data_IF_118947113233
#
_entry.id   IF_118947113233
#
_cell.length_a   1.000
_cell.length_b   1.000
_cell.length_c   1.000
_cell.angle_alpha   90.00
_cell.angle_beta   90.00
_cell.angle_gamma   90.00
#
_symmetry.space_group_name_H-M   'P 1'
#
loop_
_entity.id
_entity.type
_entity.pdbx_description
1 polymer ?
#
# COMPACT_ATOMS: atom_id res chain seq x y z
N UNK A 1 18.91 1.79 -8.95
CA UNK A 1 18.01 0.34 -8.10
C UNK A 1 18.23 0.62 -6.86
N UNK A 2 17.62 1.26 -6.02
CA UNK A 2 18.17 1.12 -4.78
C UNK A 2 18.32 -0.53 -3.80
N UNK A 3 19.35 -0.76 -3.34
CA UNK A 3 18.63 -1.71 -2.73
C UNK A 3 18.08 -1.95 -1.67
N UNK A 4 16.93 -3.06 -1.26
CA UNK A 4 15.99 -3.01 -0.50
C UNK A 4 16.28 -3.03 0.49
N UNK A 5 16.10 -2.55 2.05
CA UNK A 5 16.90 -2.53 3.10
C UNK A 5 15.85 -3.01 4.04
N UNK A 6 16.35 -3.87 5.00
CA UNK A 6 15.61 -4.71 5.94
C UNK A 6 16.49 -4.73 7.27
N UNK A 7 15.56 -4.32 8.02
CA UNK A 7 15.46 -4.14 9.47
C UNK A 7 15.22 -5.18 10.14
N UNK A 8 15.80 -5.47 11.83
CA UNK A 8 15.21 -6.56 12.54
C UNK A 8 14.94 -5.75 13.43
N UNK A 9 13.16 -5.89 14.28
CA UNK A 9 13.18 -5.47 15.63
C UNK A 9 13.09 -6.59 16.87
N UNK A 10 13.35 -7.02 17.54
CA UNK A 10 12.93 -7.64 18.81
C UNK A 10 11.93 -6.46 20.00
N UNK A 11 10.73 -7.07 20.00
CA UNK A 11 9.82 -6.56 20.68
C UNK A 11 10.28 -7.25 22.44
N UNK A 12 10.10 -6.29 23.18
CA UNK A 12 9.99 -7.02 24.60
C UNK A 12 9.13 -8.40 24.97
N UNK A 13 9.83 -9.47 26.09
CA UNK A 13 8.68 -10.44 26.82
C UNK A 13 7.07 -9.90 27.13
N UNK A 14 6.37 -10.32 26.71
CA UNK A 14 4.72 -10.10 27.39
C UNK A 14 4.61 -10.80 28.46
N UNK A 15 4.46 -9.91 29.76
CA UNK A 15 4.06 -10.18 31.08
C UNK A 15 3.47 -11.98 31.11
N UNK A 16 2.89 -12.37 30.30
CA UNK A 16 2.70 -13.68 30.32
C UNK A 16 4.07 -14.72 29.52
N UNK A 17 5.15 -14.02 28.85
CA UNK A 17 6.06 -15.14 28.14
C UNK A 17 7.60 -14.94 29.00
N UNK A 18 7.25 -14.14 30.31
CA UNK A 18 8.34 -14.37 31.30
C UNK A 18 9.08 -14.76 31.91
N UNK A 19 8.17 -16.20 32.44
CA UNK A 19 8.07 -17.35 32.44
C UNK A 19 9.23 -18.38 31.31
N UNK A 20 8.93 -18.11 30.31
CA UNK A 20 9.62 -18.78 28.91
C UNK A 20 10.65 -18.54 28.61
N UNK A 21 11.75 -19.28 28.44
CA UNK A 21 13.26 -19.01 28.30
C UNK A 21 13.19 -18.07 27.08
N UNK A 22 13.76 -17.20 26.40
CA UNK A 22 14.39 -16.69 25.32
C UNK A 22 14.72 -17.73 24.36
N UNK A 23 14.53 -17.28 23.00
CA UNK A 23 15.38 -18.08 22.02
C UNK A 23 16.42 -17.22 22.13
N UNK A 24 17.53 -17.94 22.31
CA UNK A 24 19.42 -17.76 22.16
C UNK A 24 19.82 -16.91 20.42
N UNK A 25 20.14 -15.97 20.42
CA UNK A 25 20.06 -15.16 19.37
C UNK A 25 21.69 -14.40 19.58
N UNK A 26 21.92 -14.46 18.28
CA UNK A 26 23.59 -13.80 18.04
C UNK A 26 23.24 -13.11 16.99
N UNK A 27 23.95 -11.94 16.57
CA UNK A 27 23.98 -11.00 15.36
C UNK A 27 25.75 -10.72 14.75
N UNK A 28 26.21 -10.62 13.77
CA UNK A 28 27.13 -10.01 13.29
C UNK A 28 27.23 -9.32 12.24
N UNK A 29 28.12 -8.33 12.60
CA UNK A 29 27.97 -7.09 11.51
C UNK A 29 29.37 -7.63 10.50
N UNK A 30 29.12 -7.25 9.24
CA UNK A 30 30.03 -7.96 8.22
C UNK A 30 30.43 -6.79 7.44
N UNK A 31 31.77 -6.82 6.40
CA UNK A 31 32.19 -5.84 6.12
C UNK A 31 31.75 -4.27 4.98
N UNK A 32 30.24 -4.60 5.45
CA UNK A 32 29.64 -3.79 4.65
C UNK A 32 28.72 -3.23 5.44
N UNK A 33 28.89 -3.07 6.87
CA UNK A 33 27.62 -2.60 7.60
C UNK A 33 26.56 -3.39 7.92
N UNK A 34 26.10 -4.74 6.78
CA UNK A 34 25.04 -5.88 6.71
C UNK A 34 25.24 -6.43 7.76
N UNK A 35 24.46 -6.86 7.88
CA UNK A 35 23.94 -8.18 9.26
C UNK A 35 23.68 -9.07 9.06
N UNK A 36 24.25 -10.33 9.73
CA UNK A 36 23.87 -12.06 9.97
C UNK A 36 22.92 -11.75 11.22
N UNK A 37 22.24 -12.55 10.88
CA UNK A 37 21.43 -13.17 12.39
C UNK A 37 21.69 -14.62 12.39
N UNK A 38 21.90 -15.13 13.50
CA UNK A 38 21.62 -16.52 14.10
C UNK A 38 20.77 -17.13 15.19
N UNK A 39 19.99 -17.96 15.06
CA UNK A 39 19.00 -18.37 16.00
C UNK A 39 19.38 -19.78 16.52
N UNK A 40 19.70 -20.16 17.88
CA UNK A 40 19.66 -21.57 18.27
C UNK A 40 18.43 -21.96 19.48
N UNK A 41 17.56 -22.84 19.50
CA UNK A 41 16.14 -23.06 19.83
C UNK A 41 17.19 -23.61 21.46
N UNK A 42 16.07 -22.62 22.35
CA UNK A 42 16.38 -23.04 23.98
C UNK A 42 16.32 -24.38 24.22
N UNK A 43 15.36 -25.08 23.65
CA UNK A 43 15.15 -26.54 24.12
C UNK A 43 15.29 -27.43 22.79
N UNK A 44 16.30 -28.45 23.27
CA UNK A 44 16.60 -29.47 21.82
C UNK A 44 15.30 -30.21 21.77
N UNK A 45 14.05 -30.40 21.37
CA UNK A 45 13.07 -30.80 20.67
C UNK A 45 13.64 -31.19 19.09
N UNK A 46 13.48 -32.24 18.76
CA UNK A 46 13.93 -33.15 18.11
C UNK A 46 13.82 -32.23 16.24
N UNK A 47 12.80 -31.42 16.47
CA UNK A 47 11.93 -30.91 15.36
C UNK A 47 12.53 -29.61 15.29
N UNK A 48 13.23 -28.82 16.24
CA UNK A 48 13.39 -27.09 16.34
C UNK A 48 15.62 -27.59 15.38
N UNK A 49 15.68 -26.91 14.55
CA UNK A 49 17.23 -27.04 14.34
C UNK A 49 18.09 -25.12 14.03
N UNK A 50 18.70 -25.05 14.82
CA UNK A 50 19.61 -23.89 14.46
C UNK A 50 19.99 -23.45 13.11
N UNK A 51 19.37 -22.12 13.09
CA UNK A 51 19.61 -21.45 11.88
C UNK A 51 20.23 -19.94 12.11
N UNK A 52 21.06 -19.81 10.38
CA UNK A 52 21.69 -18.75 10.35
C UNK A 52 21.70 -18.03 9.10
N UNK A 53 21.46 -16.85 9.10
CA UNK A 53 21.07 -16.09 7.74
C UNK A 53 22.35 -16.23 6.92
N UNK A 54 22.34 -15.40 6.01
CA UNK A 54 23.39 -14.52 4.83
C UNK A 54 23.71 -12.87 5.76
N UNK A 55 24.46 -12.33 5.27
CA UNK A 55 24.60 -11.20 5.54
C UNK A 55 23.21 -10.07 5.01
N UNK A 56 22.12 -10.23 5.29
CA UNK A 56 20.80 -9.59 4.31
C UNK A 56 20.62 -8.33 5.08
N UNK A 57 20.65 -8.35 6.64
CA UNK A 57 20.08 -7.27 7.18
C UNK A 57 20.69 -5.99 7.39
N UNK A 58 20.08 -4.71 7.35
CA UNK A 58 20.98 -3.73 7.55
C UNK A 58 21.12 -2.92 8.91
N UNK A 59 19.92 -3.47 9.90
CA UNK A 59 20.25 -3.78 11.16
C UNK A 59 19.17 -3.65 12.24
N UNK A 60 20.29 -4.59 13.56
CA UNK A 60 18.66 -5.20 14.38
C UNK A 60 18.68 -3.99 15.53
N UNK A 61 17.61 -3.88 15.79
CA UNK A 61 16.98 -3.21 17.10
C UNK A 61 16.57 -4.51 18.13
N UNK A 62 17.23 -4.07 19.23
CA UNK A 62 16.63 -4.66 20.39
C UNK A 62 15.03 -4.16 21.13
N UNK A 63 15.15 -5.48 22.24
CA UNK A 63 14.06 -4.62 23.39
C UNK A 63 14.29 -3.30 23.66
N UNK A 64 14.76 -2.69 23.89
CA UNK A 64 15.33 -1.10 24.18
C UNK A 64 15.36 0.08 23.35
N UNK A 65 14.90 -0.14 22.25
CA UNK A 65 15.00 0.31 21.13
C UNK A 65 13.57 0.84 21.06
N UNK A 66 13.06 2.03 21.17
CA UNK A 66 11.73 2.74 20.87
C UNK A 66 11.57 2.81 19.75
N UNK A 67 10.48 3.64 19.32
CA UNK A 67 9.87 3.73 18.22
C UNK A 67 11.21 4.92 17.55
N UNK A 68 11.02 6.00 18.24
CA UNK A 68 12.15 6.92 17.79
C UNK A 68 13.44 6.43 17.31
N UNK A 69 13.91 5.65 18.12
CA UNK A 69 15.47 5.09 17.46
C UNK A 69 15.20 4.10 16.12
N UNK A 70 14.16 3.69 15.71
CA UNK A 70 13.40 2.88 14.77
C UNK A 70 12.90 4.00 13.51
N UNK A 71 12.86 4.81 13.82
CA UNK A 71 12.30 6.17 12.83
C UNK A 71 13.64 7.17 12.17
N UNK A 72 14.71 7.14 13.52
CA UNK A 72 15.60 8.17 13.36
C UNK A 72 16.61 7.38 11.91
N UNK A 73 16.61 5.61 12.27
CA UNK A 73 17.32 4.82 11.47
C UNK A 73 16.84 4.48 10.49
N UNK A 74 15.24 4.26 10.07
CA UNK A 74 15.12 3.73 9.32
C UNK A 74 14.32 4.54 8.08
N UNK A 75 13.86 5.34 8.71
CA UNK A 75 12.86 6.51 8.18
C UNK A 75 13.29 7.87 7.90
N UNK A 76 13.90 8.78 8.74
CA UNK A 76 14.55 9.99 8.90
C UNK A 76 15.44 10.25 7.67
N UNK A 77 16.00 9.18 7.36
CA UNK A 77 17.39 9.50 6.48
C UNK A 77 17.10 9.36 5.19
N UNK A 78 15.23 9.11 4.63
CA UNK A 78 14.83 8.83 3.32
C UNK A 78 14.07 10.28 3.14
N UNK A 79 13.57 11.01 4.46
CA UNK A 79 12.97 12.72 4.09
C UNK A 79 13.37 13.14 3.13
N UNK A 80 14.46 13.74 3.05
CA UNK A 80 14.96 14.33 1.92
C UNK A 80 15.23 13.65 0.49
N UNK A 81 14.86 11.96 0.19
CA UNK A 81 13.98 11.65 -1.06
C UNK A 81 12.82 11.77 -1.05
N UNK A 82 11.80 11.81 -0.43
CA UNK A 82 10.81 12.70 -0.38
C UNK A 82 10.33 14.41 -0.46
N UNK A 83 11.50 15.29 0.13
CA UNK A 83 11.40 16.66 -0.64
C UNK A 83 11.76 16.45 -1.70
N UNK A 84 12.25 15.39 -2.44
CA UNK A 84 13.00 15.96 -3.60
C UNK A 84 11.53 15.27 -4.46
N UNK A 85 11.00 14.89 -4.06
CA UNK A 85 9.38 14.28 -4.88
C UNK A 85 9.24 12.77 -5.39
N UNK A 86 10.29 12.14 -4.26
CA UNK A 86 10.00 10.68 -4.36
C UNK A 86 9.29 10.14 -3.69
N UNK A 87 9.05 8.54 -4.06
CA UNK A 87 7.97 7.82 -3.24
C UNK A 87 8.97 6.67 -1.79
N UNK A 88 8.70 7.21 -0.95
CA UNK A 88 9.80 6.11 0.44
C UNK A 88 8.84 5.28 0.62
N UNK A 89 8.61 3.80 1.05
CA UNK A 89 7.67 3.06 1.69
C UNK A 89 8.28 1.74 2.51
N UNK A 90 7.99 1.66 3.46
CA UNK A 90 8.02 0.54 4.77
C UNK A 90 7.04 0.49 5.06
N UNK A 91 7.45 -1.35 5.05
CA UNK A 91 6.79 -2.18 5.35
C UNK A 91 6.79 -2.94 6.56
N UNK A 92 5.93 -3.20 7.74
CA UNK A 92 6.26 -4.10 8.80
C UNK A 92 5.85 -5.32 8.46
N UNK A 93 6.75 -6.56 9.18
CA UNK A 93 6.24 -8.22 8.47
C UNK A 93 6.96 -8.71 9.55
N UNK A 94 5.88 -9.53 10.13
CA UNK A 94 6.36 -10.40 11.52
C UNK A 94 4.61 -11.48 11.51
N UNK A 95 4.71 -12.55 12.61
CA UNK A 95 3.99 -12.86 13.58
C UNK A 95 2.65 -12.12 13.68
N UNK A 96 1.80 -12.66 14.19
CA UNK A 96 0.58 -12.05 15.02
C UNK A 96 1.21 -11.62 16.49
N UNK A 97 0.81 -10.44 16.99
CA UNK A 97 1.74 -9.98 18.41
C UNK A 97 3.14 -9.37 18.30
N UNK A 98 3.44 -9.72 17.18
CA UNK A 98 5.33 -8.90 17.09
C UNK A 98 5.45 -7.80 17.04
N UNK A 99 4.63 -7.06 17.10
CA UNK A 99 4.57 -5.84 16.98
C UNK A 99 4.67 -4.44 15.51
N UNK A 100 4.30 -5.35 14.74
CA UNK A 100 4.04 -4.50 13.41
C UNK A 100 3.24 -3.17 13.86
N UNK A 101 2.12 -3.32 14.16
CA UNK A 101 1.08 -1.95 14.24
C UNK A 101 2.01 -1.18 15.38
N UNK A 102 2.12 -1.89 16.26
CA UNK A 102 3.10 -0.87 17.38
C UNK A 102 4.15 -0.28 16.50
N UNK A 103 4.87 -0.70 15.53
CA UNK A 103 5.94 -0.31 15.02
C UNK A 103 5.15 1.22 13.74
N UNK A 104 4.45 0.14 13.40
CA UNK A 104 4.22 1.63 11.89
C UNK A 104 3.28 2.49 12.41
N UNK A 105 2.06 1.91 13.20
CA UNK A 105 1.18 3.12 13.74
C UNK A 105 1.22 3.77 15.42
N UNK A 106 1.74 2.66 15.75
CA UNK A 106 1.79 3.12 17.50
C UNK A 106 0.67 2.86 18.63
N UNK A 107 0.82 2.89 19.56
CA UNK A 107 -0.35 3.31 20.08
C UNK A 107 -0.46 4.53 21.33
N UNK A 108 0.44 4.97 21.57
CA UNK A 108 1.10 6.38 22.38
C UNK A 108 1.36 7.48 21.01
N UNK A 109 -0.15 8.56 21.12
CA UNK A 109 -0.01 9.71 20.10
C UNK A 109 0.28 10.93 21.00
N UNK A 110 0.71 11.29 22.12
CA UNK A 110 0.95 12.39 22.53
C UNK A 110 2.66 12.19 23.13
N UNK A 111 3.28 10.98 23.11
CA UNK A 111 4.87 11.11 23.46
C UNK A 111 5.50 11.14 22.34
N UNK A 112 6.20 12.05 21.97
CA UNK A 112 6.77 11.93 20.16
C UNK A 112 7.46 10.32 20.35
N UNK A 113 8.35 10.22 21.63
CA UNK A 113 9.19 9.25 21.75
C UNK A 113 9.09 7.90 21.56
N UNK A 114 7.87 7.77 21.12
CA UNK A 114 6.74 6.02 21.16
C UNK A 114 6.18 6.56 19.99
N UNK A 115 5.98 7.77 19.46
CA UNK A 115 4.96 8.22 17.90
C UNK A 115 5.23 6.72 16.79
N UNK A 116 4.13 5.88 16.56
CA UNK A 116 4.59 5.32 14.95
C UNK A 116 5.25 5.69 14.16
N UNK A 117 5.96 5.17 13.30
CA UNK A 117 6.48 5.87 12.26
C UNK A 117 5.99 6.94 11.26
N UNK A 118 4.81 6.31 11.09
CA UNK A 118 3.61 7.21 10.15
C UNK A 118 4.03 8.82 10.64
N UNK A 119 3.22 8.74 12.11
CA UNK A 119 2.97 10.06 12.71
C UNK A 119 4.71 10.67 13.20
N UNK A 120 5.44 9.70 13.56
CA UNK A 120 6.91 10.47 13.90
C UNK A 120 7.15 10.83 12.30
N UNK A 121 6.70 10.78 11.06
CA UNK A 121 7.53 11.24 9.93
C UNK A 121 6.70 12.45 9.24
N UNK A 122 5.19 12.39 9.72
CA UNK A 122 4.27 13.32 9.51
C UNK A 122 4.70 14.70 10.60
N UNK A 123 5.10 14.47 11.53
CA UNK A 123 5.72 15.53 12.39
C UNK A 123 6.90 16.31 12.05
N UNK A 124 7.87 15.61 11.70
CA UNK A 124 9.08 16.02 11.10
C UNK A 124 8.78 16.67 9.68
N UNK A 125 8.00 16.17 9.11
CA UNK A 125 7.57 16.69 7.56
C UNK A 125 6.99 17.89 7.68
N UNK A 126 5.85 18.15 8.99
CA UNK A 126 5.32 19.20 8.92
C UNK A 126 5.82 20.54 9.51
N UNK A 127 6.93 20.25 10.07
CA UNK A 127 8.09 20.91 11.27
C UNK A 127 8.63 21.64 9.80
N UNK A 128 9.39 20.91 8.56
CA UNK A 128 9.84 21.13 7.25
C UNK A 128 8.90 21.71 6.12
N UNK A 129 7.70 21.32 6.24
CA UNK A 129 6.77 22.31 5.55
C UNK A 129 6.37 23.53 5.71
N UNK A 130 6.08 23.82 7.58
CA UNK A 130 5.83 25.17 7.93
C UNK A 130 7.13 26.06 7.66
N UNK A 131 8.71 25.58 7.33
CA UNK A 131 9.16 26.64 7.03
C UNK A 131 9.48 26.65 5.26
N UNK A 132 9.26 26.05 5.02
CA UNK A 132 8.88 26.41 3.34
C UNK A 132 7.59 26.89 2.93
N UNK A 133 6.86 26.76 3.49
CA UNK A 133 5.37 27.87 3.58
C UNK A 133 5.55 29.58 3.92
N UNK A 134 6.93 30.06 4.76
CA UNK A 134 7.18 30.81 4.94
C UNK A 134 6.99 31.74 3.52
N UNK A 135 7.91 31.70 2.82
CA UNK A 135 7.91 31.96 1.57
C UNK A 135 6.64 32.25 0.37
N UNK A 136 5.52 31.18 0.82
CA UNK A 136 4.22 30.65 0.20
C UNK A 136 3.36 31.82 0.24
N UNK A 137 3.33 33.18 -0.84
CA UNK A 137 2.11 33.99 -0.76
C UNK A 137 0.51 33.81 -1.11
N UNK A 138 0.44 32.79 -1.60
CA UNK A 138 -0.45 32.23 -2.70
C UNK A 138 -1.18 30.69 -1.63
N UNK A 139 -2.54 30.87 -0.82
CA UNK A 139 -2.76 30.03 -0.03
C UNK A 139 -3.10 28.79 -0.99
N UNK A 140 -3.13 28.53 -2.22
CA UNK A 140 -3.62 27.30 -3.02
C UNK A 140 -2.29 26.82 -3.11
N UNK A 141 -1.18 27.40 -3.09
CA UNK A 141 0.34 27.13 -3.46
C UNK A 141 0.71 26.49 -2.06
N UNK A 142 0.08 27.01 -0.33
CA UNK A 142 0.57 26.36 0.62
C UNK A 142 0.98 24.61 0.50
N UNK A 143 1.65 24.33 1.24
CA UNK A 143 2.12 22.55 1.21
C UNK A 143 1.54 22.26 2.54
N UNK A 144 0.70 21.06 2.26
CA UNK A 144 0.24 20.37 3.25
C UNK A 144 0.39 19.45 3.15
N UNK A 145 0.47 18.19 4.42
CA UNK A 145 0.37 16.80 4.23
C UNK A 145 -1.21 15.94 3.91
N UNK A 146 -1.16 15.15 2.88
CA UNK A 146 -2.43 14.98 2.21
C UNK A 146 -2.15 13.21 3.19
N UNK A 147 -3.33 12.99 3.86
CA UNK A 147 -3.21 11.79 4.28
C UNK A 147 -4.00 10.47 3.49
N UNK A 148 -3.56 9.81 3.69
CA UNK A 148 -4.86 8.28 2.86
C UNK A 148 -5.14 7.46 3.91
N UNK A 149 -5.77 6.76 4.04
CA UNK A 149 -6.21 5.63 4.93
C UNK A 149 -6.82 4.83 4.44
N UNK A 150 -6.01 3.03 4.51
CA UNK A 150 -7.30 2.19 3.91
C UNK A 150 -7.00 0.66 4.13
N UNK A 151 -8.12 0.14 4.48
CA UNK A 151 -7.56 -1.28 4.93
C UNK A 151 -7.73 -2.39 3.97
N UNK A 152 -6.93 -3.33 3.33
CA UNK A 152 -7.28 -4.59 2.68
C UNK A 152 -7.64 -5.55 3.19
N UNK A 153 -8.82 -6.11 3.26
CA UNK A 153 -9.39 -7.57 3.59
C UNK A 153 -9.71 -8.26 2.49
N UNK A 154 -9.01 -9.33 1.84
CA UNK A 154 -9.73 -10.30 0.52
C UNK A 154 -9.37 -8.98 -0.65
N UNK A 155 -9.83 -9.06 -1.69
CA UNK A 155 -9.87 -8.34 -2.35
C UNK A 155 -10.77 -7.26 -2.40
N UNK A 156 -10.99 -6.73 -1.15
CA UNK A 156 -12.02 -5.46 -0.96
C UNK A 156 -10.91 -4.28 -0.09
N UNK A 157 -10.74 -3.47 -0.69
CA UNK A 157 -10.14 -2.20 0.38
C UNK A 157 -11.35 -1.07 0.74
N UNK A 158 -11.06 -1.00 2.42
CA UNK A 158 -12.40 -0.31 2.92
C UNK A 158 -11.18 1.07 3.41
N UNK A 159 -11.81 2.49 2.84
CA UNK A 159 -11.47 3.72 2.81
C UNK A 159 -11.56 3.94 4.70
N UNK A 160 -10.67 4.65 5.48
CA UNK A 160 -10.78 4.31 7.13
C UNK A 160 -11.06 6.11 7.14
N UNK A 161 -10.34 6.56 5.86
CA UNK A 161 -10.99 8.36 6.04
C UNK A 161 -12.54 8.74 5.83
N UNK A 162 -13.34 8.51 4.93
CA UNK A 162 -14.02 8.55 4.51
C UNK A 162 -15.27 7.03 4.91
N UNK A 163 -15.68 7.06 6.27
CA UNK A 163 -16.40 6.39 6.44
C UNK A 163 -16.32 5.01 6.51
N UNK A 164 -15.42 4.41 6.56
CA UNK A 164 -14.82 3.05 6.01
C UNK A 164 -15.99 2.78 4.67
N UNK A 165 -15.95 3.07 3.50
CA UNK A 165 -16.27 2.66 2.53
C UNK A 165 -15.97 1.79 1.85
N UNK A 166 -16.44 0.93 1.13
CA UNK A 166 -15.97 -0.21 0.30
C UNK A 166 -15.67 0.15 -0.89
N UNK A 167 -14.04 0.28 -1.48
CA UNK A 167 -13.54 -0.06 -2.32
C UNK A 167 -13.09 -0.99 -3.01
N UNK A 168 -12.57 -1.03 -4.73
CA UNK A 168 -12.51 -2.29 -5.44
C UNK A 168 -11.11 -2.03 -6.14
N UNK A 169 -9.81 -2.66 -5.92
CA UNK A 169 -9.13 -2.86 -6.94
C UNK A 169 -9.40 -3.19 -8.18
N UNK A 170 -8.98 -2.55 -8.94
CA UNK A 170 -9.55 -2.62 -10.32
C UNK A 170 -7.62 -2.44 -11.18
N UNK A 171 -7.89 -2.47 -12.23
CA UNK A 171 -6.91 -2.19 -13.26
C UNK A 171 -7.16 -1.61 -14.39
N UNK A 172 -7.12 -0.20 -14.80
CA UNK A 172 -7.04 0.19 -16.05
C UNK A 172 -7.28 -0.25 -17.29
N UNK A 173 -7.13 0.30 -18.59
CA UNK A 173 -7.27 -0.17 -19.67
C UNK A 173 -5.68 0.55 -20.33
N UNK A 174 -5.02 1.50 -19.79
CA UNK A 174 -3.63 1.72 -19.34
C UNK A 174 -2.68 0.84 -18.74
N UNK A 175 -3.60 -0.25 -18.28
CA UNK A 175 -2.67 -0.88 -16.79
C UNK A 175 -2.14 -1.00 -15.71
N UNK A 176 -2.66 0.42 -15.11
CA UNK A 176 -2.32 1.01 -13.66
C UNK A 176 -3.73 0.64 -13.25
N UNK A 177 -3.02 0.77 -11.61
CA UNK A 177 -3.71 -0.17 -10.96
C UNK A 177 -4.95 1.16 -9.95
N UNK A 178 -5.88 0.81 -9.57
CA UNK A 178 -7.08 2.27 -9.24
C UNK A 178 -7.62 1.20 -8.04
N UNK A 179 -7.77 1.58 -7.07
CA UNK A 179 -8.89 1.43 -5.79
C UNK A 179 -9.63 3.06 -6.28
N UNK A 180 -10.77 2.16 -6.52
CA UNK A 180 -11.96 2.56 -6.51
C UNK A 180 -12.81 2.51 -5.51
N UNK A 181 -13.73 3.48 -5.31
CA UNK A 181 -14.66 3.34 -4.20
C UNK A 181 -15.94 3.16 -4.86
N UNK A 182 -17.72 3.20 -4.22
CA UNK A 182 -18.36 2.63 -4.72
C UNK A 182 -19.18 3.61 -5.88
N UNK A 183 -19.75 3.10 -6.89
CA UNK A 183 -20.57 4.09 -7.54
C UNK A 183 -21.56 4.57 -7.85
N UNK A 184 -21.39 5.72 -7.42
CA UNK A 184 -22.56 7.23 -7.38
C UNK A 184 -22.94 6.91 -8.34
N UNK A 185 -24.20 7.45 -9.41
CA UNK A 185 -25.48 7.71 -9.82
C UNK A 185 -25.47 8.74 -9.36
N UNK A 186 -25.67 10.25 -10.50
CA UNK A 186 -25.73 11.48 -10.04
C UNK A 186 -26.76 11.69 -10.66
N UNK A 187 -27.64 13.19 -11.07
CA UNK A 187 -28.17 14.01 -11.99
C UNK A 187 -28.24 13.55 -13.14
N UNK A 188 -29.35 13.93 -14.13
CA UNK A 188 -28.49 13.63 -15.63
C UNK A 188 -27.89 12.27 -16.07
N UNK A 189 -27.97 11.37 -15.41
CA UNK A 189 -26.89 10.03 -16.04
C UNK A 189 -25.76 9.93 -15.65
N UNK A 190 -24.83 11.62 -14.76
CA UNK A 190 -23.92 11.22 -14.63
C UNK A 190 -23.27 10.10 -13.98
N UNK A 191 -22.02 9.84 -13.62
CA UNK A 191 -21.86 8.17 -13.24
C UNK A 191 -20.20 8.72 -12.08
N UNK A 192 -20.04 9.12 -11.08
CA UNK A 192 -18.69 9.09 -10.43
C UNK A 192 -18.37 7.93 -9.31
N UNK A 193 -16.97 7.49 -9.71
CA UNK A 193 -16.17 7.36 -9.05
C UNK A 193 -15.03 7.56 -8.50
N UNK A 194 -14.99 7.52 -6.91
CA UNK A 194 -14.10 8.40 -6.49
C UNK A 194 -12.67 7.48 -5.74
N UNK A 195 -11.43 7.81 -5.90
CA UNK A 195 -10.16 7.05 -5.56
C UNK A 195 -10.27 7.32 -3.68
N UNK A 196 -9.56 6.83 -3.23
CA UNK A 196 -9.44 6.91 -1.46
C UNK A 196 -9.13 8.23 -1.43
N UNK A 197 -10.06 8.54 -0.30
CA UNK A 197 -10.10 10.07 0.05
C UNK A 197 -8.77 10.23 0.91
N UNK A 198 -8.48 11.80 0.23
CA UNK A 198 -7.05 12.77 0.54
C UNK A 198 -7.74 13.58 1.84
N UNK A 199 -7.26 13.52 2.68
CA UNK A 199 -7.38 14.23 3.91
C UNK A 199 -6.31 15.53 3.66
N UNK A 200 -6.50 16.67 3.66
CA UNK A 200 -5.44 17.77 3.60
C UNK A 200 -5.48 18.49 4.96
N UNK A 201 -3.76 18.17 5.41
CA UNK A 201 -3.51 18.53 6.81
C UNK A 201 -2.62 19.57 7.01
N UNK A 202 -2.49 20.82 7.39
CA UNK A 202 -2.13 22.13 7.20
C UNK A 202 -1.24 22.03 8.40
N UNK A 203 -1.33 21.44 9.67
CA UNK A 203 -1.03 21.53 10.55
C UNK A 203 -0.82 19.96 11.48
N UNK A 204 0.76 19.68 12.33
CA UNK A 204 0.73 18.58 12.87
C UNK A 204 -0.55 17.88 13.38
N UNK A 205 -1.38 18.39 14.01
CA UNK A 205 -2.04 18.30 15.10
C UNK A 205 -3.40 18.19 14.02
N UNK A 206 -3.61 18.56 12.96
CA UNK A 206 -5.07 17.85 12.01
C UNK A 206 -5.18 16.54 11.54
N UNK A 207 -3.36 16.46 11.05
CA UNK A 207 -3.24 14.63 10.81
C UNK A 207 -3.40 13.87 11.93
N UNK A 208 -2.65 14.27 13.20
CA UNK A 208 -2.79 13.32 14.15
C UNK A 208 -4.79 13.35 14.78
N UNK A 209 -5.38 13.85 14.31
CA UNK A 209 -6.58 14.07 14.67
C UNK A 209 -7.50 12.83 13.60
N UNK A 210 -6.96 13.49 12.08
CA UNK A 210 -7.29 12.34 10.82
C UNK A 210 -7.02 10.79 10.69
N UNK A 211 -5.85 10.62 11.57
CA UNK A 211 -5.09 9.44 11.92
C UNK A 211 -5.84 8.67 12.59
N UNK A 212 -6.63 9.72 13.78
CA UNK A 212 -6.76 8.86 15.01
C UNK A 212 -8.56 8.40 14.62
N UNK A 213 -9.07 9.10 13.51
CA UNK A 213 -10.85 9.12 13.38
C UNK A 213 -10.65 8.02 12.00
N UNK A 214 -9.59 7.96 11.52
CA UNK A 214 -9.22 6.72 10.68
C UNK A 214 -8.81 5.17 11.61
N UNK A 215 -8.77 5.77 12.81
CA UNK A 215 -7.88 4.06 13.80
C UNK A 215 -9.36 3.66 14.48
N UNK A 216 -10.39 4.24 15.00
CA UNK A 216 -11.57 4.46 15.55
C UNK A 216 -12.69 3.44 14.49
N UNK A 217 -12.21 3.56 12.84
CA UNK A 217 -13.03 3.21 12.11
C UNK A 217 -12.81 2.40 11.50
N UNK A 218 -11.29 1.69 12.03
CA UNK A 218 -10.62 0.33 11.81
C UNK A 218 -11.03 -0.32 12.57
N UNK A 219 -10.91 0.09 14.21
CA UNK A 219 -11.57 -0.36 15.36
C UNK A 219 -13.18 -1.25 15.46
N UNK A 220 -14.03 -0.92 14.24
CA UNK A 220 -15.56 -0.97 14.50
C UNK A 220 -15.58 -2.35 13.73
N UNK A 221 -15.01 -2.98 12.78
CA UNK A 221 -15.10 -3.33 12.07
C UNK A 221 -15.37 -4.98 11.88
N UNK A 222 -15.48 -5.55 13.26
CA UNK A 222 -15.78 -6.80 13.28
C UNK A 222 -16.03 -7.29 15.01
N UNK A 223 -17.19 -8.15 14.95
CA UNK A 223 -17.71 -8.64 16.65
C UNK A 223 -16.85 -9.54 16.83
N UNK A 224 -16.09 -10.15 18.45
CA UNK A 224 -15.82 -10.92 18.48
C UNK A 224 -14.35 -11.28 18.43
N UNK A 225 -13.82 -11.08 19.38
CA UNK A 225 -12.50 -12.07 20.12
C UNK A 225 -11.60 -12.57 18.66
N UNK A 226 -10.95 -11.19 18.43
CA UNK A 226 -9.49 -11.45 17.40
C UNK A 226 -8.54 -10.48 17.31
N UNK A 227 -7.47 -9.83 17.65
CA UNK A 227 -6.90 -8.80 17.41
C UNK A 227 -6.91 -7.87 16.06
N UNK A 228 -7.56 -6.98 14.96
CA UNK A 228 -7.89 -6.42 14.29
C UNK A 228 -6.61 -6.66 13.25
N UNK A 229 -5.24 -5.72 14.22
CA UNK A 229 -3.73 -5.98 13.33
C UNK A 229 -3.42 -7.43 12.66
N UNK A 230 -3.70 -8.66 13.02
CA UNK A 230 -3.67 -10.09 12.54
C UNK A 230 -4.08 -9.75 10.93
N UNK A 231 -5.23 -9.78 10.75
CA UNK A 231 -5.85 -10.10 9.87
C UNK A 231 -6.77 -9.24 8.74
N UNK A 232 -5.91 -8.24 8.57
CA UNK A 232 -6.20 -6.85 7.67
C UNK A 232 -4.92 -6.13 7.43
N UNK A 233 -4.64 -6.20 6.25
CA UNK A 233 -3.32 -4.94 5.63
C UNK A 233 -3.49 -3.59 5.81
N UNK A 234 -3.63 -2.68 6.77
CA UNK A 234 -3.35 -1.38 6.52
C UNK A 234 -2.37 -0.71 5.75
N UNK A 235 -2.84 0.76 5.33
CA UNK A 235 -1.90 0.92 4.29
C UNK A 235 -2.39 2.46 4.67
N UNK A 236 -0.94 3.19 4.85
CA UNK A 236 -1.24 4.81 5.22
C UNK A 236 -0.46 5.36 4.57
N UNK A 237 -0.71 6.23 3.90
CA UNK A 237 0.01 7.48 2.70
C UNK A 237 -0.15 8.79 2.72
N UNK A 238 1.43 9.14 3.50
CA UNK A 238 1.43 10.79 3.58
C UNK A 238 1.91 11.24 2.22
N UNK A 239 1.20 12.20 1.46
CA UNK A 239 1.46 13.06 0.40
C UNK A 239 1.82 14.48 0.93
N UNK A 240 2.86 14.85 0.06
CA UNK A 240 2.87 16.28 0.38
C UNK A 240 2.32 16.95 -1.38
N UNK A 241 1.01 17.85 -0.76
CA UNK A 241 0.11 18.09 -1.67
C UNK A 241 0.07 20.18 -1.41
N UNK A 242 -1.13 20.49 -2.57
CA UNK A 242 -1.47 21.78 -2.12
C UNK A 242 -2.73 21.96 -2.70
N UNK A 243 -3.37 22.83 -1.91
CA UNK A 243 -4.88 22.94 -2.58
C UNK A 243 -5.39 22.81 -4.01
N UNK A 244 -4.27 23.89 -4.49
CA UNK A 244 -4.59 23.77 -6.55
C UNK A 244 -4.33 22.44 -6.86
N UNK A 245 -3.51 21.38 -6.23
CA UNK A 245 -2.90 19.86 -6.68
C UNK A 245 -4.35 19.40 -6.53
N UNK A 246 -4.85 19.13 -5.12
CA UNK A 246 -6.57 18.97 -4.88
C UNK A 246 -7.25 19.52 -5.76
N UNK A 247 -7.74 20.70 -6.18
CA UNK A 247 -8.92 20.62 -6.64
C UNK A 247 -8.46 20.62 -8.33
N UNK A 248 -7.19 20.57 -8.76
CA UNK A 248 -7.41 19.85 -9.83
C UNK A 248 -7.81 18.61 -10.22
N UNK A 249 -7.30 17.60 -8.94
CA UNK A 249 -7.53 16.34 -9.40
C UNK A 249 -8.85 15.73 -9.04
N UNK A 250 -9.98 16.53 -8.43
CA UNK A 250 -11.30 16.97 -8.28
C UNK A 250 -11.61 17.31 -9.62
N UNK A 251 -10.89 18.29 -10.10
CA UNK A 251 -12.04 18.46 -11.21
C UNK A 251 -11.60 17.19 -12.50
N UNK A 252 -10.28 16.30 -12.65
CA UNK A 252 -10.60 15.45 -13.34
C UNK A 252 -11.52 14.07 -12.78
N UNK A 253 -11.89 14.15 -11.81
CA UNK A 253 -12.99 13.04 -11.33
C UNK A 253 -14.28 13.79 -11.53
N UNK A 254 -14.33 14.91 -11.72
CA UNK A 254 -15.98 16.02 -12.13
C UNK A 254 -16.08 15.33 -13.75
N UNK A 255 -15.04 15.66 -14.36
CA UNK A 255 -14.94 15.64 -16.14
C UNK A 255 -14.94 14.26 -16.39
N UNK A 256 -14.67 13.38 -15.89
CA UNK A 256 -14.52 12.15 -16.01
C UNK A 256 -16.27 11.32 -15.66
N UNK A 257 -17.02 12.04 -14.64
CA UNK A 257 -18.01 12.09 -14.59
C UNK A 257 -19.17 12.21 -15.32
N UNK A 258 -19.09 13.21 -16.19
CA UNK A 258 -19.48 14.29 -17.46
C UNK A 258 -19.15 13.37 -18.38
N UNK A 259 -18.33 12.42 -18.90
CA UNK A 259 -17.97 12.00 -19.77
C UNK A 259 -19.09 10.85 -19.99
N UNK A 260 -19.27 10.24 -18.66
CA UNK A 260 -20.19 8.71 -18.82
C UNK A 260 -21.22 9.10 -19.73
N UNK A 261 -22.44 10.29 -19.35
CA UNK A 261 -23.68 9.64 -19.53
C UNK A 261 -23.25 10.22 -21.36
N UNK A 262 -22.42 11.13 -21.53
CA UNK A 262 -22.04 11.25 -22.92
C UNK A 262 -21.61 10.46 -24.03
N UNK A 263 -20.32 9.57 -22.87
CA UNK A 263 -19.77 8.35 -23.87
C UNK A 263 -21.20 6.70 -24.09
N UNK A 264 -21.83 6.66 -23.30
CA UNK A 264 -22.98 5.96 -23.44
C UNK A 264 -23.64 6.23 -24.31
N UNK A 265 -24.34 7.35 -24.67
CA UNK A 265 -25.29 8.18 -25.66
C UNK A 265 -24.47 7.71 -26.80
N UNK A 266 -23.16 8.18 -27.06
CA UNK A 266 -22.27 7.71 -28.35
C UNK A 266 -22.13 6.46 -28.72
N UNK A 267 -22.22 5.48 -27.73
CA UNK A 267 -22.24 4.32 -28.04
C UNK A 267 -23.51 3.69 -28.52
N UNK A 268 -24.54 3.84 -27.79
CA UNK A 268 -26.28 3.41 -27.84
C UNK A 268 -26.16 4.06 -29.09
N UNK A 269 -25.85 5.05 -29.81
CA UNK A 269 -26.17 5.49 -31.08
C UNK A 269 -25.63 4.58 -32.21
N UNK A 270 -24.33 5.07 -32.08
CA UNK A 270 -23.64 3.76 -32.95
C UNK A 270 -24.26 2.20 -32.89
N UNK A 271 -24.68 1.55 -31.92
CA UNK A 271 -25.01 0.35 -31.75
C UNK A 271 -26.60 0.66 -32.42
N UNK A 272 -27.11 1.27 -32.29
CA UNK A 272 -28.71 1.53 -32.86
C UNK A 272 -29.20 1.74 -34.40
N UNK A 273 -28.25 2.88 -35.03
CA UNK A 273 -27.98 2.79 -36.38
C UNK A 273 -27.33 1.30 -36.92
N UNK A 274 -26.09 1.01 -36.37
CA UNK A 274 -25.59 -0.47 -36.86
C UNK A 274 -26.53 -1.41 -37.22
N UNK A 275 -27.54 -1.44 -35.91
CA UNK A 275 -28.62 -2.94 -35.76
C UNK A 275 -29.29 -2.48 -36.88
N UNK A 276 -30.10 -1.02 -36.90
CA UNK A 276 -30.99 -1.05 -38.22
C UNK A 276 -30.31 -1.49 -39.57
N UNK A 277 -29.42 -1.18 -39.57
CA UNK A 277 -28.71 -1.72 -41.10
C UNK A 277 -28.67 -3.32 -41.25
N UNK A 278 -28.99 -4.33 -40.71
CA UNK A 278 -29.33 -5.54 -40.51
C UNK A 278 -30.92 -6.03 -39.93
N UNK A 279 -31.21 -6.82 -40.91
CA UNK A 279 -32.36 -7.67 -40.89
C UNK A 279 -32.28 -9.19 -40.70
N UNK A 280 -32.58 -10.13 -40.08
CA UNK A 280 -32.66 -11.54 -40.53
C UNK A 280 -33.44 -11.79 -41.40
N UNK A 281 -32.98 -12.88 -42.74
CA UNK A 281 -33.76 -13.18 -43.62
C UNK A 281 -34.28 -14.62 -42.80
N UNK A 282 -35.22 -15.34 -43.64
CA UNK A 282 -35.90 -16.25 -43.56
C UNK A 282 -35.15 -17.80 -42.56
N UNK A 283 -33.80 -17.82 -43.29
CA UNK A 283 -33.35 -18.74 -42.24
C UNK A 283 -32.73 -18.31 -41.22
N UNK A 284 -33.06 -17.24 -40.90
CA UNK A 284 -31.87 -16.41 -39.83
C UNK A 284 -30.81 -15.55 -39.47
N UNK A 285 -30.52 -15.77 -40.53
CA UNK A 285 -28.87 -14.88 -41.26
C UNK A 285 -29.29 -13.61 -41.42
N UNK A 286 -28.59 -12.94 -40.24
CA UNK A 286 -28.30 -11.38 -40.72
C UNK A 286 -27.78 -10.55 -41.78
N UNK A 287 -28.50 -10.03 -42.71
CA UNK A 287 -28.62 -9.53 -43.92
C UNK A 287 -28.56 -8.46 -44.28
N UNK A 288 -27.99 -7.27 -44.73
CA UNK A 288 -27.91 -6.00 -45.04
C UNK A 288 -29.49 -5.80 -44.97
N UNK A 289 -30.11 -4.53 -44.53
CA UNK A 289 -31.50 -3.75 -44.67
C UNK A 289 -31.37 -3.44 -45.85
N UNK A 290 -32.01 -3.65 -47.02
CA UNK A 290 -32.26 -2.63 -48.42
C UNK A 290 -32.64 -1.56 -47.77
N UNK A 291 -33.78 -1.41 -46.61
CA UNK A 291 -35.10 -0.40 -46.57
C UNK A 291 -34.25 0.46 -45.54
N UNK A 292 -32.76 0.16 -45.06
CA UNK A 292 -32.61 1.40 -43.99
C UNK A 292 -30.79 1.82 -44.66
N UNK A 293 -30.49 2.70 -44.38
CA UNK A 293 -29.15 3.46 -45.16
C UNK A 293 -28.82 3.61 -43.29
N UNK A 294 -27.73 3.33 -42.83
CA UNK A 294 -26.78 3.89 -41.90
C UNK A 294 -26.80 5.29 -41.68
N UNK A 295 -27.89 5.69 -40.93
CA UNK A 295 -27.36 7.63 -40.32
C UNK A 295 -26.05 7.55 -39.68
N UNK A 296 -25.14 8.05 -40.84
CA UNK A 296 -23.54 8.24 -40.61
C UNK A 296 -23.05 9.47 -40.02
N UNK A 297 -24.15 10.50 -40.01
CA UNK A 297 -23.68 12.17 -39.64
C UNK A 297 -24.37 11.56 -38.14
N UNK A 298 -25.50 11.08 -37.64
CA UNK A 298 -25.64 10.81 -36.58
C UNK A 298 -24.85 10.23 -35.60
N UNK A 299 -24.25 9.24 -36.19
CA UNK A 299 -23.17 8.73 -35.35
C UNK A 299 -22.04 9.99 -34.88
N UNK A 300 -21.49 10.39 -36.10
CA UNK A 300 -20.22 11.36 -36.04
C UNK A 300 -20.49 12.64 -35.33
N UNK A 301 -21.86 12.91 -35.48
CA UNK A 301 -22.31 13.94 -34.43
C UNK A 301 -22.05 13.64 -32.94
N UNK A 302 -22.61 12.34 -32.59
CA UNK A 302 -22.05 11.82 -31.30
C UNK A 302 -20.56 11.38 -30.40
N UNK A 303 -20.26 10.98 -31.48
CA UNK A 303 -18.60 11.13 -31.59
C UNK A 303 -17.86 12.16 -31.02
N UNK A 304 -17.80 13.32 -32.19
CA UNK A 304 -17.81 14.27 -32.06
C UNK A 304 -18.48 15.03 -30.65
N UNK A 305 -18.92 14.80 -29.90
CA UNK A 305 -19.37 15.03 -28.58
C UNK A 305 -18.46 14.26 -27.51
N UNK A 306 -18.92 13.37 -27.89
CA UNK A 306 -17.74 12.73 -26.70
C UNK A 306 -16.31 13.18 -26.62
N UNK A 307 -15.79 12.90 -27.97
CA UNK A 307 -14.50 13.53 -28.16
C UNK A 307 -14.43 14.72 -27.45
N UNK A 308 -15.20 15.67 -27.80
CA UNK A 308 -14.93 17.34 -26.77
C UNK A 308 -15.43 17.09 -25.51
N UNK A 309 -15.87 15.74 -24.61
CA UNK A 309 -15.56 15.54 -23.49
C UNK A 309 -14.41 14.78 -22.84
N UNK A 310 -13.64 14.15 -24.23
CA UNK A 310 -12.46 13.73 -23.43
C UNK A 310 -11.80 14.73 -23.63
N UNK A 311 -11.59 15.54 -24.73
CA UNK A 311 -10.87 16.82 -24.46
C UNK A 311 -10.58 17.64 -22.82
N UNK A 312 -12.00 17.50 -22.82
CA UNK A 312 -12.01 18.18 -21.21
C UNK A 312 -11.66 17.01 -20.23
N UNK A 313 -11.72 15.88 -20.13
CA UNK A 313 -10.65 15.18 -19.35
C UNK A 313 -9.30 14.86 -19.30
N UNK A 314 -8.99 15.27 -20.62
CA UNK A 314 -7.35 15.41 -20.93
C UNK A 314 -6.62 16.96 -20.62
N UNK A 315 -7.25 17.74 -20.72
CA UNK A 315 -7.35 19.06 -20.23
C UNK A 315 -6.78 19.36 -18.35
N UNK A 316 -8.06 18.07 -17.80
CA UNK A 316 -7.68 18.40 -16.73
C UNK A 316 -6.81 17.39 -16.05
N UNK A 317 -6.12 16.54 -16.38
CA UNK A 317 -5.60 15.77 -16.25
C UNK A 317 -3.96 16.23 -16.83
N UNK A 318 -4.34 17.41 -17.72
CA UNK A 318 -2.46 18.22 -17.91
C UNK A 318 -2.29 19.35 -17.09
N UNK A 319 -3.66 19.84 -16.62
CA UNK A 319 -3.76 20.45 -15.11
C UNK A 319 -2.78 20.13 -14.19
N UNK A 320 -2.97 19.00 -13.39
CA UNK A 320 -2.68 18.03 -12.83
C UNK A 320 -0.77 17.66 -12.56
N UNK A 321 -0.98 17.67 -13.93
CA UNK A 321 0.44 17.27 -14.55
C UNK A 321 1.73 18.96 -14.39
N UNK A 322 0.82 19.77 -15.27
CA UNK A 322 1.31 21.23 -15.35
C UNK A 322 1.65 21.32 -13.64
N UNK A 323 0.47 21.47 -12.80
CA UNK A 323 0.63 21.63 -11.06
C UNK A 323 1.99 21.07 -10.78
N UNK A 324 2.50 19.88 -11.06
CA UNK A 324 2.87 18.97 -10.38
C UNK A 324 4.73 19.54 -11.21
N UNK A 325 5.04 19.77 -12.37
CA UNK A 325 5.77 20.19 -12.61
C UNK A 325 6.36 21.78 -12.88
N UNK A 326 5.38 22.33 -12.21
CA UNK A 326 5.73 23.87 -12.58
C UNK A 326 5.82 24.41 -11.11
N UNK A 327 5.85 23.33 -10.29
CA UNK A 327 5.63 23.69 -8.64
C UNK A 327 7.57 24.26 -7.94
N UNK A 328 7.19 25.26 -7.22
CA UNK A 328 8.94 25.87 -6.93
C UNK A 328 9.46 25.58 -6.23
N UNK A 329 8.66 24.10 -5.58
CA UNK A 329 9.26 23.22 -4.39
C UNK A 329 9.35 21.73 -5.29
N UNK A 330 10.31 20.92 -4.95
CA UNK A 330 10.59 19.73 -5.74
C UNK A 330 9.95 18.82 -4.94
N UNK A 331 9.34 18.94 -3.47
CA UNK A 331 8.83 17.91 -2.44
C UNK A 331 7.39 17.83 -2.92
N UNK A 332 6.56 18.30 -3.72
CA UNK A 332 4.91 18.39 -4.11
C UNK A 332 5.46 16.89 -5.02
N UNK A 333 3.87 16.15 -4.57
CA UNK A 333 3.88 14.56 -4.76
C UNK A 333 4.71 14.29 -4.14
N UNK A 334 5.40 14.10 -3.20
CA UNK A 334 6.54 13.10 -2.50
C UNK A 334 5.82 12.49 -1.24
N UNK A 335 5.98 11.14 -1.22
CA UNK A 335 5.28 10.79 -0.61
C UNK A 335 5.90 9.71 0.21
N UNK A 336 5.66 9.27 1.94
CA UNK A 336 5.42 7.74 2.55
C UNK A 336 4.73 7.36 2.39
N UNK A 337 5.00 6.02 1.92
CA UNK A 337 4.17 4.88 2.41
C UNK A 337 4.12 3.77 3.40
N UNK A 338 3.50 3.77 4.59
CA UNK A 338 3.29 2.82 5.70
C UNK A 338 2.40 1.53 5.39
N UNK A 339 3.09 0.26 5.75
CA UNK A 339 2.37 -0.82 5.38
C UNK A 339 2.63 -1.54 6.37
N UNK A 340 1.28 -1.55 7.39
CA UNK A 340 0.98 -2.30 8.13
C UNK A 340 0.39 -3.76 7.80
N UNK A 341 1.13 -4.94 7.46
CA UNK A 341 1.14 -6.19 6.89
C UNK A 341 0.06 -6.84 8.19
N UNK A 342 -0.81 -7.63 7.70
CA UNK A 342 -0.97 -8.72 8.27
C UNK A 342 -0.12 -9.90 8.71
N UNK A 343 -0.35 -10.48 9.81
CA UNK A 343 0.30 -11.53 10.78
C UNK A 343 0.76 -12.46 9.60
N UNK A 344 1.66 -12.68 9.53
CA UNK A 344 2.02 -14.28 8.72
C UNK A 344 2.02 -15.37 9.30
N UNK A 345 1.13 -15.38 10.42
CA UNK A 345 1.25 -17.02 10.71
C UNK A 345 0.61 -18.25 10.18
N UNK A 346 1.61 -18.68 9.85
CA UNK A 346 1.45 -20.28 9.65
C UNK A 346 0.59 -21.35 10.70
N UNK A 347 -0.57 -21.43 10.12
CA UNK A 347 -1.34 -22.20 11.08
C UNK A 347 -0.91 -23.86 11.41
N UNK A 348 -0.18 -24.05 10.41
CA UNK A 348 0.37 -25.83 10.41
C UNK A 348 1.21 -25.82 11.48
N UNK A 349 0.91 -25.82 12.64
CA UNK A 349 1.66 -26.50 13.54
C UNK A 349 0.13 -28.04 14.26
N UNK A 350 1.08 -29.17 13.92
CA UNK A 350 -0.42 -30.00 13.66
C UNK A 350 0.66 -31.04 15.27
N UNK A 351 1.11 -30.36 15.56
CA UNK A 351 2.20 -31.20 16.34
C UNK A 351 3.00 -30.79 17.47
N UNK A 352 2.74 -29.51 18.19
CA UNK A 352 3.07 -29.06 19.41
C UNK A 352 2.33 -28.60 20.74
N UNK A 353 1.12 -28.74 20.21
CA UNK A 353 0.15 -27.71 21.30
C UNK A 353 -0.80 -29.13 22.04
N UNK A 354 -0.59 -28.87 23.46
CA UNK A 354 -1.65 -29.76 24.10
C UNK A 354 -2.94 -29.31 24.71
N UNK A 355 -3.03 -28.14 24.29
CA UNK A 355 -3.86 -27.12 24.44
C UNK A 355 -4.72 -27.20 23.16
N UNK A 356 -6.35 -27.89 23.56
CA UNK A 356 -7.09 -27.44 22.54
C UNK A 356 -7.23 -26.30 21.80
N UNK A 357 -7.21 -26.82 20.59
CA UNK A 357 -7.34 -25.34 19.99
C UNK A 357 -8.99 -25.21 19.98
N UNK A 358 -9.37 -23.57 19.86
CA UNK A 358 -10.65 -22.83 19.72
C UNK A 358 -10.64 -23.57 18.15
N UNK A 359 -11.83 -23.76 17.51
CA UNK A 359 -12.21 -24.60 16.25
C UNK A 359 -12.38 -23.36 15.53
N UNK A 360 -11.44 -22.51 14.63
CA UNK A 360 -11.23 -22.01 14.16
C UNK A 360 -12.73 -21.47 12.58
N UNK A 361 -13.50 -20.93 12.74
CA UNK A 361 -14.84 -20.49 11.50
C UNK A 361 -14.07 -20.92 10.24
N UNK A 362 -15.05 -21.34 9.32
CA UNK A 362 -14.61 -21.81 7.76
C UNK A 362 -13.87 -20.50 7.48
N UNK A 363 -14.92 -19.13 8.13
CA UNK A 363 -14.41 -17.21 7.18
C UNK A 363 -13.13 -17.34 7.86
N UNK A 364 -12.54 -17.64 9.45
CA UNK A 364 -11.29 -17.43 9.82
C UNK A 364 -10.31 -18.09 9.05
N UNK A 365 -10.57 -19.73 8.40
CA UNK A 365 -9.47 -20.10 7.75
C UNK A 365 -9.25 -19.70 6.52
N UNK A 366 -10.57 -18.96 5.97
CA UNK A 366 -10.21 -18.79 3.88
C UNK A 366 -9.46 -17.14 4.20
N UNK A 367 -9.76 -16.47 5.58
CA UNK A 367 -9.34 -14.76 5.74
C UNK A 367 -7.17 -15.55 5.86
N UNK A 368 -6.63 -16.16 6.58
CA UNK A 368 -5.28 -16.81 6.83
C UNK A 368 -5.30 -17.24 5.37
N UNK A 369 -5.69 -18.14 4.54
CA UNK A 369 -5.25 -18.53 3.45
C UNK A 369 -5.34 -17.33 2.50
N UNK A 370 -6.09 -16.21 2.59
CA UNK A 370 -5.87 -15.42 1.70
C UNK A 370 -4.30 -14.01 2.07
N UNK A 371 -4.50 -13.94 3.29
CA UNK A 371 -2.98 -13.39 4.00
C UNK A 371 -2.13 -13.59 3.53
N UNK A 372 -1.82 -15.10 3.43
CA UNK A 372 -0.83 -16.38 3.37
C UNK A 372 -0.56 -15.99 1.38
N UNK A 373 -1.57 -15.48 0.75
CA UNK A 373 -1.43 -15.85 -0.51
C UNK A 373 -0.58 -14.37 -0.54
N UNK A 374 -1.35 -13.17 -0.51
CA UNK A 374 -0.78 -11.93 -0.37
C UNK A 374 0.50 -11.42 0.48
N UNK A 375 1.14 -12.36 1.33
CA UNK A 375 2.46 -11.78 1.34
C UNK A 375 3.32 -12.93 0.94
N UNK A 376 2.75 -13.82 0.35
CA UNK A 376 3.82 -14.85 -1.03
C UNK A 376 3.64 -14.20 -2.12
N UNK A 377 2.53 -13.48 -2.62
CA UNK A 377 2.82 -12.80 -3.88
C UNK A 377 3.40 -11.14 -3.86
N UNK A 378 3.33 -11.01 -2.69
CA UNK A 378 4.93 -9.82 -2.33
C UNK A 378 5.96 -10.21 -2.12
N UNK A 379 6.12 -11.02 -1.61
CA UNK A 379 7.39 -12.26 -1.90
C UNK A 379 8.52 -12.58 -3.15
N UNK A 380 7.28 -12.94 -4.00
CA UNK A 380 7.58 -13.13 -5.50
C UNK A 380 7.73 -11.39 -6.39
N UNK A 381 6.79 -10.72 -5.79
CA UNK A 381 7.16 -9.18 -6.58
C UNK A 381 8.64 -8.74 -6.33
N UNK A 382 8.84 -8.48 -4.91
CA UNK A 382 9.86 -8.06 -4.16
C UNK A 382 11.60 -9.22 -4.95
N UNK A 383 10.77 -10.31 -4.92
CA UNK A 383 12.11 -11.29 -5.91
C UNK A 383 11.95 -10.93 -7.45
N UNK A 384 11.28 -10.79 -8.53
CA UNK A 384 11.25 -10.66 -9.32
C UNK A 384 12.00 -9.23 -9.91
N UNK A 385 11.48 -8.34 -8.82
CA UNK A 385 12.17 -6.39 -9.07
C UNK A 385 13.47 -6.85 -8.72
N UNK A 386 14.36 -7.83 -8.01
CA UNK A 386 15.29 -7.33 -7.60
C UNK A 386 16.33 -8.11 -8.84
N UNK A 387 15.95 -8.86 -8.95
CA UNK A 387 16.47 -9.68 -10.34
C UNK A 387 16.18 -9.30 -11.72
N UNK A 388 15.83 -7.98 -11.54
CA UNK A 388 15.72 -7.16 -12.73
C UNK A 388 14.36 -8.33 -13.93
N UNK A 389 13.80 -8.64 -13.39
CA UNK A 389 12.64 -9.28 -14.55
C UNK A 389 11.71 -8.89 -15.12
N UNK A 390 11.59 -8.87 -16.62
CA UNK A 390 11.07 -8.32 -17.49
C UNK A 390 9.43 -7.95 -17.29
N UNK A 391 8.56 -9.23 -16.21
CA UNK A 391 7.79 -8.61 -16.60
C UNK A 391 7.64 -9.47 -14.89
N UNK A 392 7.04 -8.50 -13.96
CA UNK A 392 6.99 -8.40 -12.53
C UNK A 392 5.65 -8.89 -11.87
N UNK A 393 5.18 -9.78 -11.43
CA UNK A 393 4.09 -10.41 -11.26
C UNK A 393 2.65 -9.92 -9.99
N UNK A 394 2.78 -8.50 -10.64
CA UNK A 394 1.60 -7.41 -9.35
C UNK A 394 0.53 -7.86 -9.44
N UNK A 395 0.01 -8.68 -10.32
CA UNK A 395 -1.72 -9.24 -10.16
C UNK A 395 -1.91 -10.27 -9.41
N UNK A 396 -0.81 -11.05 -9.02
CA UNK A 396 -1.07 -12.29 -7.96
C UNK A 396 -1.41 -11.78 -6.66
N UNK A 397 -2.01 -10.91 -6.21
CA UNK A 397 -2.70 -10.46 -4.94
C UNK A 397 -3.21 -9.25 -5.41
N UNK A 398 -4.47 -8.78 -4.60
CA UNK A 398 -4.76 -7.56 -4.39
C UNK A 398 -3.82 -6.56 -4.03
N UNK A 399 -2.93 -7.28 -3.20
CA UNK A 399 -2.33 -6.51 -2.03
C UNK A 399 -0.89 -5.85 -2.90
N UNK A 400 -0.85 -7.00 -3.83
CA UNK A 400 0.28 -6.59 -4.74
C UNK A 400 0.35 -5.80 -6.21
N UNK A 401 -1.17 -5.74 -6.34
CA UNK A 401 -1.97 -4.65 -7.36
C UNK A 401 -1.66 -3.62 -6.50
N UNK A 402 -2.10 -3.06 -5.45
CA UNK A 402 -2.13 -1.87 -4.38
C UNK A 402 -0.91 -1.31 -4.57
N UNK A 403 -0.06 -1.95 -4.16
CA UNK A 403 1.48 -1.49 -4.08
C UNK A 403 2.24 -1.82 -5.23
N UNK A 404 1.69 -2.03 -6.43
CA UNK A 404 2.51 -1.43 -7.42
C UNK A 404 2.83 -0.16 -8.00
N UNK A 405 2.38 1.02 -7.97
CA UNK A 405 2.54 2.41 -8.04
C UNK A 405 3.78 2.79 -7.47
N UNK A 406 3.42 2.16 -6.11
CA UNK A 406 4.46 2.52 -4.53
C UNK A 406 5.75 1.72 -5.16
N UNK A 407 5.96 0.78 -6.11
CA UNK A 407 7.30 -0.24 -6.03
C UNK A 407 7.96 0.18 -7.43
N UNK A 408 7.38 0.94 -8.26
CA UNK A 408 7.48 1.21 -9.74
C UNK A 408 7.86 2.58 -9.53
N UNK A 409 7.23 3.79 -8.68
CA UNK A 409 7.64 5.00 -8.52
C UNK A 409 6.60 6.02 -10.18
N UNK A 410 6.97 6.89 -10.43
CA UNK A 410 6.60 7.47 -10.91
C UNK A 410 8.27 7.12 -12.79
N UNK A 411 7.78 6.98 -13.42
CA UNK A 411 8.66 6.62 -14.66
C UNK A 411 10.39 7.86 -14.81
N UNK A 412 10.25 8.87 -13.92
CA UNK A 412 11.56 9.46 -13.71
C UNK A 412 12.34 9.42 -11.99
N UNK A 413 11.74 8.16 -11.27
CA UNK A 413 12.47 8.60 -10.21
C UNK A 413 12.42 7.09 -9.35
N UNK A 414 13.38 6.60 -8.92
CA UNK A 414 13.49 5.45 -7.71
C UNK A 414 12.98 5.24 -6.72
N UNK A 415 11.97 4.62 -6.35
CA UNK A 415 11.44 4.49 -5.38
C UNK A 415 12.77 3.80 -4.02
N UNK A 416 12.29 4.25 -2.77
CA UNK A 416 13.13 3.34 -1.82
C UNK A 416 12.19 2.75 -0.60
N UNK A 417 12.66 1.43 -1.31
CA UNK A 417 11.82 0.56 0.12
C UNK A 417 12.42 -0.20 0.99
N UNK A 418 11.88 -0.05 2.21
CA UNK A 418 12.34 -0.81 3.30
C UNK A 418 11.56 -1.82 4.28
N UNK A 419 11.76 -2.88 4.81
CA UNK A 419 10.73 -3.91 5.57
C UNK A 419 11.58 -4.01 6.90
N UNK A 420 10.13 -3.84 7.83
CA UNK A 420 11.19 -4.01 9.03
C UNK A 420 10.06 -5.48 9.62
N UNK A 421 11.34 -5.98 9.72
CA UNK A 421 10.58 -7.39 10.81
C UNK A 421 10.65 -7.02 12.34
N UNK A 422 8.77 -7.16 12.59
CA UNK A 422 9.12 -7.68 13.91
C UNK A 422 9.05 -9.14 14.59
N UNK A 423 9.99 -9.12 15.56
CA UNK A 423 9.79 -10.86 15.98
C UNK A 423 9.71 -10.62 17.58
N UNK A 424 9.50 -12.13 18.18
CA UNK A 424 9.24 -12.47 19.83
C UNK A 424 10.69 -12.77 19.77
N UNK A 425 10.90 -12.63 20.92
CA UNK A 425 11.93 -13.48 21.55
C UNK A 425 11.74 -14.65 22.36
N UNK A 426 10.33 -15.02 22.56
CA UNK A 426 9.95 -16.10 23.29
C UNK A 426 10.04 -17.22 22.45
N UNK A 427 11.37 -18.05 23.18
CA UNK A 427 11.22 -19.89 22.60
C UNK A 427 9.95 -20.40 21.99
N UNK A 428 8.61 -20.20 22.75
CA UNK A 428 7.18 -20.59 22.46
C UNK A 428 6.91 -20.65 20.97
N UNK A 429 7.56 -19.14 20.48
CA UNK A 429 6.94 -18.21 18.90
C UNK A 429 8.34 -18.59 18.14
N UNK A 430 9.49 -19.25 18.55
CA UNK A 430 10.90 -19.46 18.16
C UNK A 430 10.55 -20.15 16.14
N UNK A 431 9.49 -20.85 16.05
CA UNK A 431 9.32 -21.55 14.69
C UNK A 431 8.83 -20.25 13.66
N UNK A 432 7.86 -19.56 14.42
CA UNK A 432 7.31 -17.92 13.72
C UNK A 432 8.23 -17.25 13.56
N UNK A 433 9.32 -16.88 14.26
CA UNK A 433 10.39 -15.58 14.88
C UNK A 433 10.87 -15.93 13.35
N UNK A 434 11.22 -17.56 13.77
CA UNK A 434 12.66 -18.06 12.39
C UNK A 434 12.15 -17.90 11.16
N UNK A 435 10.50 -18.23 10.64
CA UNK A 435 10.29 -17.78 9.41
C UNK A 435 9.85 -16.72 8.85
N UNK A 436 10.23 -15.64 9.96
CA UNK A 436 10.05 -14.01 9.49
C UNK A 436 11.32 -13.15 9.47
N UNK A 437 12.12 -14.33 9.92
CA UNK A 437 13.80 -14.03 9.93
C UNK A 437 14.16 -14.55 8.41
N UNK A 438 13.86 -15.98 7.67
CA UNK A 438 13.92 -16.54 6.30
C UNK A 438 13.53 -15.22 5.41
N UNK A 439 12.12 -15.26 5.78
CA UNK A 439 11.83 -14.15 4.57
C UNK A 439 12.54 -12.85 4.33
N UNK A 440 12.95 -12.30 5.67
CA UNK A 440 13.26 -11.46 5.68
C UNK A 440 15.09 -11.58 4.88
N UNK A 441 15.71 -11.97 4.88
CA UNK A 441 16.71 -12.88 4.38
C UNK A 441 16.69 -12.97 2.94
N UNK A 442 15.57 -13.58 2.53
CA UNK A 442 15.30 -13.70 0.89
C UNK A 442 14.78 -12.10 0.71
N UNK A 443 14.32 -11.21 1.36
CA UNK A 443 14.09 -9.83 0.68
C UNK A 443 15.39 -8.91 0.83
N UNK A 444 16.12 -9.39 1.68
CA UNK A 444 18.01 -8.59 1.88
C UNK A 444 18.24 -9.13 1.23
N UNK A 445 18.80 -10.70 0.59
CA UNK A 445 19.62 -11.23 -0.71
C UNK A 445 18.98 -10.60 -1.95
N UNK A 446 18.15 -11.15 -2.02
CA UNK A 446 17.39 -10.72 -3.22
C UNK A 446 18.15 -9.05 -3.35
N UNK A 447 17.42 -8.11 -2.76
CA UNK A 447 17.69 -6.38 -2.65
C UNK A 447 19.60 -6.25 -2.54
N UNK A 448 19.91 -7.16 -2.96
CA UNK A 448 21.72 -7.34 -2.64
C UNK A 448 21.77 -7.19 -4.40
N UNK A 449 23.24 -6.55 -4.65
CA UNK A 449 24.12 -6.71 -5.62
C UNK A 449 24.43 -8.36 -6.09
N UNK A 450 24.15 -9.21 -6.88
CA UNK A 450 24.51 -10.62 -6.61
C UNK A 450 25.94 -10.20 -7.14
N UNK A 451 26.91 -10.31 -6.65
CA UNK A 451 28.45 -10.84 -7.63
C UNK A 451 27.79 -11.50 -8.54
N UNK A 452 28.29 -10.64 -10.17
CA UNK A 452 28.26 -11.78 -11.06
C UNK A 452 29.79 -12.89 -10.98
N UNK A 453 29.09 -13.76 -10.51
CA UNK A 453 29.68 -14.83 -10.75
C UNK A 453 30.56 -15.48 -12.34
N UNK A 454 31.57 -14.48 -12.80
CA UNK A 454 31.77 -14.68 -14.04
C UNK A 454 32.13 -16.40 -13.87
N UNK A 455 31.74 -16.92 -14.85
CA UNK A 455 32.33 -18.46 -14.89
C UNK A 455 32.43 -18.01 -16.56
#
# INVERSE_FOLDING_TARGET
MHQFKVYTRWRPLTPSESIAPETQRAHSQQDHGRVSISLTPSSRSATERPWKSEAAFTRVFEATDNNKSVFEAAVAPTLPHVLSGRSCNFFAYGHSGSGKSHTIIGYDFEDPDEFGLCLAAARQLSETLAGLNQDIKNPAEELAIGIRMFELRKNIAFDLLNGRCQCYVREGPDGKMHIRGETEVLEEGKVRVRPIVTKACWSFEDLRQELLEGLKLRATGTSTVHDQSSRTHAVLELEIVTRALLDARDAVVQRQSELVPVGKRATDIYIEENTKGYIQNADGKYIPNPDYQIDQARIDAAEAKKAEFESYVQQAEDKVSGILKSSRHSCLGGKLVFIDLAGSEYYHDKTTSTVPRPKQTPQEQQEGWQINTDLLALKEVIRARASKQARIPFRSSPLTMVLRDHFLGTNTTDSYSAMILTVSPSSEQFAATMNTLKYGNLVGVAGGDKKRVTR
#
